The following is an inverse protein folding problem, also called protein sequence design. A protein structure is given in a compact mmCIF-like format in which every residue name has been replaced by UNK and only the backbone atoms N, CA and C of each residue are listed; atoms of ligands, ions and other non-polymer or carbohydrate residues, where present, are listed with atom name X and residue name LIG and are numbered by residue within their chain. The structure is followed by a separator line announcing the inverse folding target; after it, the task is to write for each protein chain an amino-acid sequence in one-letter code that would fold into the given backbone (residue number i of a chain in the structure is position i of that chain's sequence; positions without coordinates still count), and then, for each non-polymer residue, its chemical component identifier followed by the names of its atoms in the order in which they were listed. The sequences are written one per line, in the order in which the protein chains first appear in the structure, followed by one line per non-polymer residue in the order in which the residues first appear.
data_IF_413866985734
#
_entry.id   IF_413866985734
#
_cell.length_a   1.000
_cell.length_b   1.000
_cell.length_c   1.000
_cell.angle_alpha   90.00
_cell.angle_beta   90.00
_cell.angle_gamma   90.00
#
_symmetry.space_group_name_H-M   'P 1'
#
loop_
_entity.id
_entity.type
_entity.pdbx_description
1 polymer ?
#
# COMPACT_ATOMS: atom_id res chain seq x y z
N UNK A 1 4.82 -6.17 -10.73
CA UNK A 1 5.22 -5.12 -9.66
C UNK A 1 4.03 -4.26 -8.91
N UNK A 2 3.89 -4.51 -7.52
CA UNK A 2 2.64 -3.61 -6.92
C UNK A 2 3.19 -2.89 -6.02
N UNK A 3 2.50 -2.01 -5.48
CA UNK A 3 2.90 -1.01 -4.60
C UNK A 3 1.46 -0.98 -3.48
N UNK A 4 2.23 -0.87 -2.54
CA UNK A 4 1.56 -0.49 -1.29
C UNK A 4 1.50 0.87 -0.52
N UNK A 5 0.71 1.80 -0.89
CA UNK A 5 0.34 3.22 -0.67
C UNK A 5 0.09 3.77 0.26
N UNK A 6 0.08 4.17 1.09
CA UNK A 6 -0.26 5.05 2.25
C UNK A 6 -0.68 6.28 1.38
N UNK A 7 -1.89 7.03 1.46
CA UNK A 7 -2.14 8.60 1.22
C UNK A 7 -1.99 9.38 2.75
N UNK A 8 -0.77 10.03 3.32
CA UNK A 8 -0.72 11.06 4.04
C UNK A 8 -1.15 12.31 4.08
N UNK A 9 -2.36 12.88 4.43
CA UNK A 9 -2.61 14.32 4.05
C UNK A 9 -1.41 15.45 3.85
N UNK A 10 -0.54 15.22 4.93
CA UNK A 10 1.21 16.35 4.74
C UNK A 10 1.85 16.31 4.11
N UNK A 11 1.79 14.63 3.29
CA UNK A 11 3.27 14.16 2.91
C UNK A 11 3.15 13.47 1.27
N UNK A 12 1.40 13.51 1.22
CA UNK A 12 1.18 12.77 0.09
C UNK A 12 1.21 11.33 -0.20
N UNK A 13 1.40 10.63 -0.88
CA UNK A 13 1.27 9.07 -1.41
C UNK A 13 2.74 8.60 -0.91
N UNK A 14 3.04 7.26 0.31
CA UNK A 14 4.00 7.38 0.65
C UNK A 14 3.86 5.80 0.18
N UNK A 15 5.12 5.03 -0.35
CA UNK A 15 5.53 3.66 -0.68
C UNK A 15 5.45 2.90 0.12
N UNK A 16 4.78 1.84 1.32
CA UNK A 16 5.23 1.25 2.28
C UNK A 16 5.63 -0.04 1.96
N UNK A 17 5.50 -0.43 0.59
CA UNK A 17 5.89 -1.88 0.34
C UNK A 17 5.76 -2.05 -1.03
N UNK A 18 6.81 -2.80 -1.19
CA UNK A 18 6.64 -3.17 -3.13
C UNK A 18 7.15 -4.92 -3.15
N UNK A 19 6.11 -5.19 -3.93
CA UNK A 19 6.13 -6.68 -4.09
C UNK A 19 6.08 -7.39 -5.64
N UNK A 20 6.27 -8.49 -6.17
CA UNK A 20 5.92 -8.79 -7.31
C UNK A 20 4.44 -9.46 -7.30
N UNK A 21 3.91 -9.89 -6.03
CA UNK A 21 3.22 -10.97 -5.28
C UNK A 21 1.88 -9.94 -4.59
N UNK A 22 1.17 -10.18 -5.18
CA UNK A 22 -0.10 -9.33 -5.22
C UNK A 22 -0.86 -9.69 -4.07
N UNK A 23 -0.87 -11.26 -3.19
CA UNK A 23 -1.64 -11.31 -2.30
C UNK A 23 -0.87 -10.84 -0.71
N UNK A 24 0.68 -10.58 -1.14
CA UNK A 24 1.53 -9.87 -0.12
C UNK A 24 1.12 -8.83 0.26
N UNK A 25 0.57 -8.11 -0.84
CA UNK A 25 0.42 -6.51 -0.74
C UNK A 25 -0.81 -6.16 -0.25
N UNK A 26 -2.02 -7.39 -0.35
CA UNK A 26 -3.42 -7.04 -0.10
C UNK A 26 -3.09 -7.76 1.46
N UNK A 27 -2.02 -8.35 1.69
CA UNK A 27 -1.89 -8.83 3.41
C UNK A 27 -1.75 -7.69 4.44
N UNK A 28 -0.95 -7.00 3.53
CA UNK A 28 -0.22 -6.00 4.05
C UNK A 28 -1.00 -4.80 4.36
N UNK A 29 -2.07 -4.25 3.06
CA UNK A 29 -2.84 -3.34 3.18
C UNK A 29 -4.05 -3.86 4.39
N UNK A 30 -4.37 -5.26 4.51
CA UNK A 30 -5.72 -5.44 5.51
C UNK A 30 -4.81 -5.28 6.62
N UNK A 31 -3.69 -4.97 7.10
CA UNK A 31 -2.89 -4.81 8.08
C UNK A 31 -2.51 -3.31 8.44
N UNK A 32 -2.64 -2.65 7.61
CA UNK A 32 -2.68 -1.40 8.11
C UNK A 32 -3.97 -0.52 8.16
N UNK A 33 -4.98 -1.17 7.19
CA UNK A 33 -6.44 -0.67 7.51
C UNK A 33 -7.08 -0.80 8.81
N UNK A 34 -6.31 -2.20 9.36
CA UNK A 34 -6.24 -2.42 11.01
C UNK A 34 -6.02 -1.71 11.77
N UNK A 35 -4.79 -0.81 11.67
CA UNK A 35 -4.16 0.07 12.35
C UNK A 35 -4.37 0.96 12.43
N UNK A 36 -5.28 1.33 11.26
CA UNK A 36 -6.03 2.67 11.31
C UNK A 36 -5.66 3.62 10.29
N UNK A 37 -5.01 3.29 9.13
CA UNK A 37 -4.45 3.70 7.88
C UNK A 37 -5.60 3.59 7.03
N UNK A 38 -6.69 4.30 7.14
CA UNK A 38 -7.82 3.70 5.98
C UNK A 38 -7.40 4.53 4.95
N UNK A 39 -6.93 4.97 4.37
CA UNK A 39 -6.00 5.50 2.88
C UNK A 39 -5.17 4.67 2.80
N UNK A 40 -5.45 3.29 2.69
CA UNK A 40 -4.18 2.78 1.79
C UNK A 40 -4.64 1.92 0.65
N UNK A 41 -4.24 2.18 -0.21
CA UNK A 41 -4.35 1.41 -1.67
C UNK A 41 -2.81 0.75 -2.00
N UNK A 42 -3.42 0.01 -3.38
CA UNK A 42 -2.41 -1.25 -3.74
C UNK A 42 -2.49 -0.40 -5.15
N UNK A 43 -1.03 -0.05 -5.45
CA UNK A 43 -0.83 0.14 -6.88
C UNK A 43 -0.09 -1.14 -8.31
N UNK A 44 -0.40 -1.06 -9.26
CA UNK A 44 0.19 -1.58 -9.86
C UNK A 44 0.93 -0.52 -11.12
N UNK A 45 1.99 -1.03 -10.74
CA UNK A 45 3.53 -0.63 -11.22
C UNK A 45 4.12 -1.61 -12.64
N UNK A 46 4.04 -0.53 -13.94
CA UNK A 46 5.03 -1.29 -15.12
C UNK A 46 6.48 -1.25 -14.94
N UNK A 47 6.60 -2.61 -14.99
CA UNK A 47 8.52 -2.48 -14.89
C UNK A 47 8.99 -3.12 -16.12
#
# INVERSE_FOLDING_TARGET
MYEVIIEYDNQGPVVVMRSKDLSKCLDKQKRLIQAGHLDCFIARVKT
#
